data_IF_019718598588
#
_entry.id   IF_019718598588
#
_cell.length_a   1.000
_cell.length_b   1.000
_cell.length_c   1.000
_cell.angle_alpha   90.00
_cell.angle_beta   90.00
_cell.angle_gamma   90.00
#
_symmetry.space_group_name_H-M   'P 1'
#
loop_
_entity.id
_entity.type
_entity.pdbx_description
1 polymer ?
#
# COMPACT_ATOMS: atom_id res chain seq x y z
N UNK A 1 22.06 -1.39 -14.76
CA UNK A 1 22.45 -1.87 -14.24
C UNK A 1 23.10 -1.63 -12.96
N UNK A 2 23.93 0.00 -12.93
CA UNK A 2 24.83 0.44 -12.51
C UNK A 2 24.13 1.05 -11.52
N UNK A 3 23.07 1.64 -11.61
CA UNK A 3 21.67 2.55 -11.13
C UNK A 3 21.18 1.82 -9.88
N UNK A 4 21.01 0.53 -9.87
CA UNK A 4 20.56 -0.15 -8.61
C UNK A 4 21.31 -0.17 -7.52
N UNK A 5 22.92 -0.54 -7.87
CA UNK A 5 23.75 -0.68 -7.17
C UNK A 5 23.72 0.65 -6.45
N UNK A 6 23.52 1.56 -7.27
CA UNK A 6 23.83 3.37 -6.15
C UNK A 6 22.28 3.46 -5.44
N UNK A 7 20.97 2.86 -5.72
CA UNK A 7 20.00 2.87 -4.55
C UNK A 7 20.38 1.71 -3.66
N UNK A 8 20.78 0.97 -3.50
CA UNK A 8 21.45 -0.04 -2.57
C UNK A 8 22.62 0.17 -1.59
N UNK A 9 23.48 0.69 -2.27
CA UNK A 9 24.65 1.89 -1.45
C UNK A 9 24.08 3.31 -0.94
N UNK A 10 22.65 3.54 -1.15
CA UNK A 10 22.53 4.87 -0.70
C UNK A 10 21.09 4.15 0.29
N UNK A 11 21.29 3.38 0.87
CA UNK A 11 20.01 3.15 1.85
C UNK A 11 20.43 4.06 3.58
N UNK A 12 19.80 4.45 3.66
CA UNK A 12 20.26 5.20 4.96
C UNK A 12 19.51 5.07 5.85
N UNK A 13 20.05 5.42 7.23
CA UNK A 13 18.91 4.86 8.44
C UNK A 13 17.78 5.67 8.78
N UNK A 14 17.54 6.72 8.07
CA UNK A 14 16.63 7.72 7.81
C UNK A 14 15.58 7.23 7.24
N UNK A 15 15.80 6.39 5.86
CA UNK A 15 14.91 5.78 4.83
C UNK A 15 14.09 4.42 5.69
N UNK A 16 15.23 3.68 6.56
CA UNK A 16 14.10 2.64 7.43
C UNK A 16 13.21 3.68 8.52
N UNK A 17 13.41 4.17 9.17
CA UNK A 17 12.67 4.70 10.48
C UNK A 17 11.24 5.46 9.50
N UNK A 18 11.62 6.10 8.19
CA UNK A 18 10.34 6.91 7.82
C UNK A 18 9.71 5.75 7.11
N UNK A 19 10.36 4.28 6.60
CA UNK A 19 9.41 3.04 6.51
C UNK A 19 8.74 2.59 7.22
N UNK A 20 9.46 2.67 8.23
CA UNK A 20 8.67 1.74 9.54
C UNK A 20 7.57 2.86 10.12
N UNK A 21 7.76 4.36 9.79
CA UNK A 21 6.47 5.31 10.73
C UNK A 21 5.55 4.58 9.61
N UNK A 22 5.73 4.74 7.93
CA UNK A 22 4.52 4.79 7.40
C UNK A 22 3.68 3.00 7.88
N UNK A 23 4.45 2.19 7.77
CA UNK A 23 4.07 0.93 7.98
C UNK A 23 2.87 1.18 9.63
N UNK A 24 3.81 1.28 10.72
CA UNK A 24 2.65 1.96 11.94
C UNK A 24 1.86 2.72 11.57
N UNK A 25 1.51 3.86 10.40
CA UNK A 25 0.61 4.61 10.45
C UNK A 25 -0.50 3.80 9.71
N UNK A 26 -0.02 2.85 8.74
CA UNK A 26 -1.43 1.92 8.01
C UNK A 26 -1.70 0.66 9.21
N UNK A 27 -0.99 0.37 10.19
CA UNK A 27 -1.65 -0.61 11.45
C UNK A 27 -2.11 0.48 11.68
N UNK A 28 -2.02 1.44 12.00
CA UNK A 28 -2.76 2.34 13.00
C UNK A 28 -4.64 2.97 12.51
N UNK A 29 -4.14 2.68 11.29
CA UNK A 29 -5.41 3.28 10.36
C UNK A 29 -6.36 2.05 10.44
N UNK A 30 -5.41 0.87 10.17
CA UNK A 30 -6.29 -0.69 10.26
C UNK A 30 -7.29 -0.74 11.39
N UNK A 31 -6.40 -0.42 12.44
CA UNK A 31 -7.38 -0.86 13.82
C UNK A 31 -8.06 0.47 14.27
N UNK A 32 -8.03 1.48 13.89
CA UNK A 32 -9.09 2.56 13.87
C UNK A 32 -10.47 1.98 12.64
N UNK A 33 -9.98 1.78 11.39
CA UNK A 33 -11.21 1.57 10.33
C UNK A 33 -11.98 0.38 11.03
N UNK A 34 -11.13 -0.85 11.70
CA UNK A 34 -11.68 -1.84 12.18
C UNK A 34 -12.52 -1.98 13.28
N UNK A 35 -12.13 -0.78 14.19
CA UNK A 35 -13.03 -0.70 15.36
C UNK A 35 -14.13 0.64 14.82
N UNK A 36 -14.05 1.45 14.20
CA UNK A 36 -15.13 2.18 13.65
C UNK A 36 -16.15 1.11 13.12
N UNK A 37 -16.00 0.34 12.18
CA UNK A 37 -16.77 -0.56 11.45
C UNK A 37 -17.52 -1.46 12.74
N UNK A 38 -16.93 -1.98 13.66
CA UNK A 38 -17.15 -2.70 15.04
C UNK A 38 -18.40 -1.84 15.33
N UNK A 39 -18.15 -1.01 15.87
CA UNK A 39 -19.14 -0.47 16.96
C UNK A 39 -19.92 1.16 16.33
N UNK A 40 -19.67 1.00 15.69
CA UNK A 40 -20.40 2.37 14.35
C UNK A 40 -21.12 2.18 13.17
N UNK A 41 -20.95 0.69 12.60
CA UNK A 41 -21.79 0.08 12.29
C UNK A 41 -21.55 0.49 10.71
N UNK A 42 -20.34 1.05 10.05
CA UNK A 42 -19.64 1.65 8.77
C UNK A 42 -20.00 0.38 7.82
N UNK A 43 -20.31 0.33 7.20
CA UNK A 43 -20.88 -0.49 5.89
C UNK A 43 -19.29 -0.82 5.30
N UNK A 44 -18.62 -1.95 5.19
CA UNK A 44 -17.46 -2.63 5.00
C UNK A 44 -16.99 -1.96 3.75
N UNK A 45 -17.35 -1.47 2.30
CA UNK A 45 -17.28 -0.67 1.73
C UNK A 45 -16.66 0.11 1.66
N UNK A 46 -17.27 1.65 2.61
CA UNK A 46 -16.73 2.67 2.88
C UNK A 46 -15.61 2.41 3.83
N UNK A 47 -15.55 1.54 4.74
CA UNK A 47 -14.77 1.10 5.07
C UNK A 47 -12.59 0.39 4.43
N UNK A 48 -13.16 -0.15 2.84
CA UNK A 48 -12.41 -0.44 2.48
C UNK A 48 -12.27 1.13 1.53
N UNK A 49 -12.85 1.06 1.14
CA UNK A 49 -12.43 2.61 -0.06
C UNK A 49 -11.84 3.86 1.04
N UNK A 50 -11.84 4.17 2.47
CA UNK A 50 -10.89 4.75 3.26
C UNK A 50 -9.64 3.95 3.59
N UNK A 51 -9.38 2.70 3.68
CA UNK A 51 -8.24 2.36 3.79
C UNK A 51 -7.65 2.49 2.73
N UNK A 52 -8.30 2.16 0.96
CA UNK A 52 -7.73 1.92 0.08
C UNK A 52 -6.67 3.44 0.09
N UNK A 53 -7.36 4.49 0.45
CA UNK A 53 -6.82 6.43 -0.33
C UNK A 53 -5.84 5.92 0.58
N UNK A 54 -6.04 6.08 1.84
CA UNK A 54 -5.35 6.53 3.13
C UNK A 54 -4.09 5.79 2.85
N UNK A 55 -4.03 4.20 2.73
CA UNK A 55 -2.55 4.02 2.71
C UNK A 55 -2.08 3.89 1.62
N UNK A 56 -2.75 4.39 0.06
CA UNK A 56 -2.40 4.86 -1.19
C UNK A 56 -1.24 5.77 -0.66
N UNK A 57 -1.96 7.29 0.03
CA UNK A 57 -1.36 8.38 0.19
C UNK A 57 -0.28 8.16 1.33
N UNK A 58 0.31 7.45 2.01
CA UNK A 58 1.01 7.02 3.06
C UNK A 58 2.19 7.03 2.14
N UNK A 59 1.84 5.86 1.16
CA UNK A 59 2.99 5.30 0.34
C UNK A 59 3.69 5.77 -0.51
N UNK A 60 2.59 7.02 -1.20
CA UNK A 60 3.01 8.11 -1.72
C UNK A 60 4.11 9.12 -0.86
N UNK A 61 3.45 9.50 0.21
CA UNK A 61 4.10 10.26 1.22
C UNK A 61 5.73 9.73 1.49
N UNK A 62 5.79 8.34 2.04
CA UNK A 62 6.86 7.42 2.60
C UNK A 62 7.72 7.80 1.38
N UNK A 63 7.42 7.43 0.01
CA UNK A 63 8.02 7.30 -1.28
C UNK A 63 8.65 8.61 -1.84
N UNK A 64 8.18 10.12 -1.21
CA UNK A 64 8.86 11.02 -1.17
C UNK A 64 10.11 11.38 -0.31
N UNK A 65 9.64 10.70 1.02
CA UNK A 65 10.81 11.09 1.44
C UNK A 65 11.86 10.37 1.66
N UNK A 66 11.63 9.01 0.92
CA UNK A 66 13.00 7.96 1.11
C UNK A 66 13.62 7.88 -0.04
N UNK A 67 15.12 8.04 0.11
CA UNK A 67 16.09 7.71 -1.46
C UNK A 67 16.22 6.38 -1.84
N UNK A 68 16.15 5.18 -0.89
CA UNK A 68 15.92 3.81 -0.74
C UNK A 68 15.01 3.36 -1.31
N UNK A 69 14.36 2.36 -2.68
CA UNK A 69 13.52 1.49 -2.46
C UNK A 69 13.49 -0.02 -1.92
N UNK A 70 14.81 -0.32 -1.41
CA UNK A 70 14.85 -1.29 -0.58
C UNK A 70 13.86 -1.54 0.95
N UNK A 71 13.49 -0.19 1.60
CA UNK A 71 12.10 -0.56 2.24
C UNK A 71 10.98 -0.75 2.25
N UNK A 72 10.59 -0.33 0.82
CA UNK A 72 9.02 0.16 0.11
C UNK A 72 9.18 -1.30 -0.45
N UNK A 73 9.96 -2.39 -0.97
CA UNK A 73 10.14 -3.63 -1.66
C UNK A 73 9.89 -4.77 -0.73
N UNK A 74 10.41 -4.37 0.70
CA UNK A 74 10.41 -5.34 2.28
C UNK A 74 9.15 -5.25 2.18
N UNK A 75 8.39 -3.86 2.36
CA UNK A 75 7.27 -3.48 3.15
C UNK A 75 6.07 -4.33 1.88
N UNK A 76 6.22 -3.83 0.75
CA UNK A 76 5.12 -4.69 -0.42
C UNK A 76 5.37 -5.56 -0.40
N UNK A 77 6.19 -6.50 -0.32
CA UNK A 77 6.57 -7.96 -0.20
C UNK A 77 5.94 -8.25 1.04
N UNK A 78 6.21 -7.92 2.18
CA UNK A 78 5.54 -8.59 3.05
C UNK A 78 4.24 -8.50 3.25
N UNK A 79 3.62 -7.28 2.86
CA UNK A 79 2.14 -7.07 2.42
C UNK A 79 1.45 -8.11 1.76
N UNK A 80 2.16 -8.43 0.40
CA UNK A 80 1.77 -9.51 -0.74
C UNK A 80 1.18 -10.89 0.19
N UNK A 81 2.91 -11.34 0.86
CA UNK A 81 2.44 -12.59 1.59
C UNK A 81 1.04 -12.45 2.75
N UNK A 82 1.26 -11.41 3.77
CA UNK A 82 0.22 -11.28 4.66
C UNK A 82 -1.03 -10.89 3.91
N UNK A 83 -1.37 -10.77 2.85
CA UNK A 83 -2.85 -10.31 2.26
C UNK A 83 -3.27 -12.40 1.66
N UNK A 84 -2.42 -12.45 1.16
CA UNK A 84 -2.67 -13.74 -0.02
C UNK A 84 -2.85 -14.99 1.52
N UNK A 85 -2.11 -14.94 2.53
CA UNK A 85 -2.13 -16.04 3.63
C UNK A 85 -3.98 -15.10 4.89
N UNK A 86 -4.00 -14.32 4.52
CA UNK A 86 -5.03 -13.19 5.32
C UNK A 86 -6.55 -13.82 4.37
N UNK A 87 -6.40 -13.94 3.41
CA UNK A 87 -7.29 -14.58 1.68
C UNK A 87 -7.58 -16.09 1.98
N UNK A 88 -6.21 -17.02 2.25
CA UNK A 88 -6.64 -18.11 2.67
C UNK A 88 -6.91 -18.60 3.81
N UNK A 89 -6.84 -17.69 4.71
CA UNK A 89 -7.26 -18.53 6.04
C UNK A 89 -8.91 -17.69 6.20
N UNK A 90 -9.54 -17.12 5.36
CA UNK A 90 -11.05 -16.20 5.56
C UNK A 90 -10.82 -15.30 6.70
N UNK A 91 -9.65 -14.63 7.04
CA UNK A 91 -9.48 -14.01 8.09
C UNK A 91 -10.03 -12.45 7.26
N UNK A 92 -11.05 -11.42 7.79
CA UNK A 92 -11.02 -10.24 7.53
C UNK A 92 -12.28 -9.84 6.37
N UNK A 93 -13.64 -11.21 6.42
CA UNK A 93 -14.84 -11.01 5.90
C UNK A 93 -15.44 -9.54 5.64
N UNK A 94 -14.88 -8.55 6.31
CA UNK A 94 -15.00 -7.23 5.72
C UNK A 94 -14.63 -6.51 4.77
N UNK A 95 -13.40 -7.68 4.22
CA UNK A 95 -13.00 -7.53 2.49
C UNK A 95 -13.65 -8.13 1.66
N UNK A 96 -13.44 -9.24 2.19
CA UNK A 96 -13.85 -10.57 1.30
C UNK A 96 -15.56 -10.57 1.22
N UNK A 97 -16.53 -9.51 0.74
CA UNK A 97 -17.64 -10.33 0.45
C UNK A 97 -17.68 -11.31 -0.47
N UNK A 98 -18.87 -12.57 -1.09
CA UNK A 98 -18.91 -13.13 -2.03
C UNK A 98 -18.03 -13.49 -3.31
N UNK A 99 -17.72 -12.26 -3.69
CA UNK A 99 -16.73 -12.40 -4.77
C UNK A 99 -15.57 -12.14 -4.18
N UNK A 100 -14.41 -13.07 -4.60
CA UNK A 100 -13.14 -13.20 -4.52
C UNK A 100 -12.09 -12.11 -5.28
N UNK A 101 -12.03 -11.05 -4.67
CA UNK A 101 -11.61 -9.34 -5.06
C UNK A 101 -10.09 -9.41 -5.01
N UNK A 102 -9.25 -10.22 -5.55
CA UNK A 102 -7.61 -10.35 -5.58
C UNK A 102 -7.34 -8.84 -5.09
N UNK A 103 -8.04 -7.55 -5.27
CA UNK A 103 -7.62 -6.69 -5.94
C UNK A 103 -6.94 -5.99 -4.55
N UNK A 104 -6.17 -6.45 -3.56
CA UNK A 104 -5.41 -5.85 -2.71
C UNK A 104 -3.87 -6.60 -2.79
N UNK A 105 -4.01 -7.77 -3.25
CA UNK A 105 -2.79 -8.70 -3.83
C UNK A 105 -2.27 -8.02 -4.85
N UNK A 106 -3.32 -7.82 -5.42
CA UNK A 106 -2.75 -6.83 -7.07
C UNK A 106 -2.03 -5.67 -7.14
N UNK A 107 -2.75 -4.69 -5.92
CA UNK A 107 -2.56 -3.76 -5.54
C UNK A 107 -1.01 -3.35 -4.85
N UNK A 108 -0.23 -4.42 -3.98
CA UNK A 108 0.43 -4.89 -3.48
C UNK A 108 1.76 -5.30 -4.57
N UNK A 109 1.50 -6.34 -5.33
CA UNK A 109 2.01 -6.30 -7.13
C UNK A 109 2.84 -5.14 -7.39
N UNK A 110 1.66 -4.55 -8.18
CA UNK A 110 1.35 -3.06 -8.40
C UNK A 110 2.87 -2.48 -8.10
N UNK A 111 2.78 -1.84 -6.65
CA UNK A 111 3.48 -1.38 -6.02
C UNK A 111 4.89 -2.13 -6.42
N UNK A 112 4.93 -2.96 -5.87
CA UNK A 112 6.20 -3.83 -6.08
C UNK A 112 6.85 -3.78 -7.22
N UNK A 113 6.38 -4.39 -8.19
CA UNK A 113 7.04 -3.97 -9.63
C UNK A 113 7.22 -2.65 -9.92
N UNK A 114 6.23 -1.33 -9.51
CA UNK A 114 6.91 -0.25 -10.47
C UNK A 114 7.51 0.58 -9.05
N UNK A 115 8.06 -0.30 -7.91
CA UNK A 115 9.39 0.33 -7.68
C UNK A 115 10.49 -0.30 -7.96
N UNK A 116 10.65 -1.29 -8.51
CA UNK A 116 11.72 -2.00 -9.05
C UNK A 116 11.64 -1.21 -10.17
N UNK A 117 10.56 -1.10 -11.30
CA UNK A 117 11.29 -0.31 -12.64
C UNK A 117 10.94 1.06 -12.68
N UNK A 118 10.45 1.97 -11.72
CA UNK A 118 11.03 3.28 -11.46
C UNK A 118 11.60 3.44 -10.81
N UNK A 119 11.56 3.36 -9.75
CA UNK A 119 12.37 4.20 -8.57
C UNK A 119 13.96 4.67 -8.89
N UNK A 120 14.58 3.95 -9.66
CA UNK A 120 16.28 4.42 -10.43
C UNK A 120 16.03 5.16 -11.50
N UNK A 121 15.11 5.10 -12.10
CA UNK A 121 14.99 5.75 -13.39
C UNK A 121 14.47 7.43 -13.19
N UNK A 122 13.63 7.00 -12.69
CA UNK A 122 12.05 8.35 -12.66
C UNK A 122 10.66 7.92 -11.67
N UNK A 123 11.51 8.09 -10.39
CA UNK A 123 10.71 8.03 -9.16
C UNK A 123 9.38 8.48 -9.24
N UNK A 124 9.41 9.81 -9.95
CA UNK A 124 8.12 10.72 -9.65
C UNK A 124 6.60 9.56 -10.64
N UNK A 125 7.52 8.75 -11.36
CA UNK A 125 6.75 7.71 -12.28
C UNK A 125 5.87 7.13 -11.19
N UNK A 126 6.39 6.30 -10.48
CA UNK A 126 5.88 5.83 -9.43
C UNK A 126 4.83 5.93 -8.26
N UNK A 127 5.29 7.62 -7.88
CA UNK A 127 4.35 8.00 -7.52
C UNK A 127 3.11 8.47 -7.82
N UNK A 128 3.27 9.09 -8.69
CA UNK A 128 2.10 9.65 -10.28
C UNK A 128 0.98 8.24 -9.87
N UNK A 129 1.78 7.25 -10.78
CA UNK A 129 1.17 5.85 -11.07
C UNK A 129 0.18 5.25 -9.32
N UNK A 130 1.22 5.38 -8.61
CA UNK A 130 -0.04 5.03 -7.39
C UNK A 130 -1.29 6.47 -6.98
N UNK A 131 -0.86 7.21 -7.04
CA UNK A 131 -2.18 8.10 -6.93
C UNK A 131 -3.51 7.99 -8.12
N UNK A 132 -2.81 7.46 -9.19
CA UNK A 132 -4.21 7.07 -9.77
C UNK A 132 -4.57 5.95 -9.40
N UNK A 133 -4.04 4.98 -9.14
CA UNK A 133 -4.43 3.76 -9.03
C UNK A 133 -5.17 3.45 -7.23
N UNK A 134 -5.08 4.79 -6.72
CA UNK A 134 -5.62 5.03 -5.28
C UNK A 134 -7.05 6.10 -5.17
N UNK A 135 -6.87 7.04 -5.71
CA UNK A 135 -8.12 8.12 -5.83
C UNK A 135 -8.64 7.66 -6.95
N UNK A 136 -8.33 7.80 -8.64
CA UNK A 136 -9.74 7.60 -9.03
C UNK A 136 -10.49 5.97 -9.28
N UNK A 137 -9.58 4.79 -8.88
CA UNK A 137 -10.23 3.47 -8.13
C UNK A 137 -11.66 3.84 -7.34
N UNK A 138 -11.07 4.52 -6.32
CA UNK A 138 -11.75 4.86 -4.97
C UNK A 138 -12.82 5.81 -5.72
N UNK A 139 -12.83 6.83 -6.79
CA UNK A 139 -14.20 7.55 -7.39
C UNK A 139 -14.40 7.23 -7.94
N UNK A 140 -13.81 6.59 -9.08
CA UNK A 140 -15.05 5.12 -10.43
C UNK A 140 -16.12 4.24 -9.22
N UNK A 141 -15.71 3.80 -8.40
CA UNK A 141 -16.66 3.24 -7.48
C UNK A 141 -17.59 3.87 -6.80
N UNK A 142 -17.56 4.93 -6.49
CA UNK A 142 -18.62 5.65 -6.10
C UNK A 142 -19.79 6.51 -7.04
N UNK A 143 -19.34 6.41 -8.14
CA UNK A 143 -19.94 6.91 -9.39
C UNK A 143 -20.13 6.49 -10.11
N UNK A 144 -20.27 4.86 -10.38
CA UNK A 144 -20.47 3.59 -11.03
C UNK A 144 -21.38 2.25 -10.30
#
# INVERSE_FOLDING_TARGET
MTRWLETIGAVSPTDWYTAFLGFLAVLFLLLIVEHTRKHLGFQAYISRKIVHIITGLIICYVAVMIHSNIPILLIAFLYIFADLWAMRMGLFKSIHTNSASYGTVFYGISVFVLAIVFWGTFKPIFIITNLIMVIPDALAALIG
#
